data_IF_862430409258
#
_entry.id   IF_862430409258
#
_cell.length_a   1.000
_cell.length_b   1.000
_cell.length_c   1.000
_cell.angle_alpha   90.00
_cell.angle_beta   90.00
_cell.angle_gamma   90.00
#
_symmetry.space_group_name_H-M   'P 1'
#
loop_
_entity.id
_entity.type
_entity.pdbx_description
1 polymer ?
#
# COMPACT_ATOMS: atom_id res chain seq x y z
N UNK A 1 18.44 13.45 -10.50
CA UNK A 1 19.14 12.24 -9.88
C UNK A 1 18.71 11.44 -10.28
N UNK A 2 20.20 10.51 -10.55
CA UNK A 2 19.97 8.93 -11.06
C UNK A 2 19.40 8.19 -9.89
N UNK A 3 17.98 7.49 -10.60
CA UNK A 3 16.87 6.83 -10.03
C UNK A 3 17.93 5.66 -9.10
N UNK A 4 18.57 5.64 -7.74
CA UNK A 4 19.00 5.08 -7.00
C UNK A 4 18.19 3.22 -7.51
N UNK A 5 19.19 2.19 -7.19
CA UNK A 5 18.94 0.98 -8.14
C UNK A 5 18.31 0.69 -6.30
N UNK A 6 16.69 0.72 -6.38
CA UNK A 6 16.49 0.41 -4.85
C UNK A 6 14.76 0.83 -4.61
N UNK A 7 14.64 1.86 -5.30
CA UNK A 7 13.31 2.60 -4.80
C UNK A 7 12.01 2.39 -5.50
N UNK A 8 11.53 2.98 -4.85
CA UNK A 8 9.64 1.86 -5.63
C UNK A 8 10.21 3.18 -7.06
N UNK A 9 9.08 2.29 -7.90
CA UNK A 9 9.44 2.92 -9.15
C UNK A 9 7.60 2.47 -9.95
N UNK A 10 7.23 3.33 -11.21
CA UNK A 10 5.82 2.85 -11.42
C UNK A 10 5.59 1.46 -11.84
N UNK A 11 4.90 0.98 -12.04
CA UNK A 11 4.53 -0.40 -12.48
C UNK A 11 4.84 -1.50 -11.39
N UNK A 12 5.62 -1.61 -10.21
CA UNK A 12 6.43 -1.80 -9.18
C UNK A 12 5.33 -2.88 -8.82
N UNK A 13 4.70 -4.00 -8.42
CA UNK A 13 4.29 -4.83 -7.73
C UNK A 13 4.72 -5.14 -6.01
N UNK A 14 3.43 -4.12 -5.08
CA UNK A 14 4.24 -4.01 -3.87
C UNK A 14 3.30 -4.89 -2.89
N UNK A 15 3.41 -4.96 -1.99
CA UNK A 15 1.72 -5.16 -0.71
C UNK A 15 1.69 -3.75 -0.42
N UNK A 16 0.62 -3.92 -0.02
CA UNK A 16 -0.50 -2.96 0.36
C UNK A 16 -1.56 -3.48 1.70
N UNK A 17 -1.30 -2.86 2.76
CA UNK A 17 -2.08 -3.38 4.48
C UNK A 17 -3.19 -2.80 3.87
N UNK A 18 -4.48 -3.27 3.94
CA UNK A 18 -5.77 -2.98 3.76
C UNK A 18 -6.11 -2.41 5.18
N UNK A 19 -6.99 -1.09 5.07
CA UNK A 19 -7.39 -0.95 6.76
C UNK A 19 -8.18 -1.53 7.27
N UNK A 20 -8.88 -2.63 6.70
CA UNK A 20 -9.90 -3.27 7.04
C UNK A 20 -11.58 -2.59 7.09
N UNK A 21 -12.45 -3.05 7.77
CA UNK A 21 -13.37 -2.63 8.03
C UNK A 21 -13.93 -2.31 9.47
N UNK A 22 -14.50 -0.79 10.06
CA UNK A 22 -14.08 -0.77 11.54
C UNK A 22 -14.77 -1.48 12.08
N UNK A 23 -14.19 -2.24 12.98
CA UNK A 23 -14.92 -3.38 14.21
C UNK A 23 -16.35 -2.59 14.42
N UNK A 24 -17.42 -3.39 14.23
CA UNK A 24 -18.42 -3.09 14.82
C UNK A 24 -18.79 -3.14 16.21
N UNK A 25 -19.97 -2.44 17.03
CA UNK A 25 -20.44 -2.45 18.69
C UNK A 25 -19.85 -4.19 18.73
N UNK A 26 -20.56 -4.55 18.61
CA UNK A 26 -21.08 -6.40 18.31
C UNK A 26 -19.51 -7.36 18.62
N UNK A 27 -18.49 -6.54 18.18
CA UNK A 27 -17.14 -6.65 17.91
C UNK A 27 -16.78 -7.50 17.12
N UNK A 28 -17.86 -7.75 15.73
CA UNK A 28 -17.34 -8.10 14.36
C UNK A 28 -17.29 -7.48 13.71
N UNK A 29 -16.32 -8.02 12.10
CA UNK A 29 -15.60 -7.07 11.16
C UNK A 29 -15.60 -7.79 10.28
N UNK A 30 -16.29 -7.04 8.74
CA UNK A 30 -16.66 -7.87 7.55
C UNK A 30 -15.59 -8.09 6.97
N UNK A 31 -14.12 -6.89 6.82
CA UNK A 31 -13.36 -7.44 6.11
C UNK A 31 -11.80 -6.91 6.99
N UNK A 32 -10.69 -8.28 7.39
CA UNK A 32 -9.68 -7.79 8.62
C UNK A 32 -8.98 -7.00 7.71
N UNK A 33 -8.04 -6.42 8.55
CA UNK A 33 -6.69 -5.93 7.78
C UNK A 33 -5.86 -6.65 7.54
N UNK A 34 -5.24 -6.89 6.37
CA UNK A 34 -4.68 -7.84 5.74
C UNK A 34 -3.43 -7.34 4.38
N UNK A 35 -2.48 -7.96 4.28
CA UNK A 35 -2.03 -7.43 2.75
C UNK A 35 -2.73 -7.93 1.92
N UNK A 36 -2.59 -7.23 1.04
CA UNK A 36 -3.06 -6.65 -0.99
C UNK A 36 -2.12 -6.59 -1.77
N UNK A 37 -2.24 -7.58 -3.04
CA UNK A 37 -1.48 -6.97 -4.08
C UNK A 37 -1.84 -5.26 -4.51
N UNK A 38 -0.75 -4.72 -4.93
CA UNK A 38 -1.10 -3.51 -5.01
C UNK A 38 0.20 -3.17 -6.27
N UNK A 39 0.12 -2.32 -6.75
CA UNK A 39 0.86 -1.81 -8.43
C UNK A 39 1.32 -0.25 -8.00
N UNK A 40 2.66 0.02 -8.15
CA UNK A 40 3.10 1.52 -8.08
C UNK A 40 2.22 2.06 -9.24
N UNK A 41 2.07 3.21 -8.73
CA UNK A 41 0.88 4.10 -10.24
C UNK A 41 1.98 5.09 -10.09
N UNK A 42 2.28 5.93 -8.90
CA UNK A 42 3.14 7.09 -9.06
C UNK A 42 3.73 7.29 -7.51
N UNK A 43 4.90 7.83 -8.06
CA UNK A 43 6.21 7.95 -6.89
C UNK A 43 6.41 9.21 -6.44
N UNK A 44 6.10 9.67 -5.17
CA UNK A 44 6.24 11.10 -4.92
C UNK A 44 7.84 11.29 -5.29
N UNK A 45 7.96 12.79 -5.83
CA UNK A 45 9.55 12.96 -6.25
C UNK A 45 9.69 13.85 -4.64
N UNK A 46 9.08 13.70 -3.20
CA UNK A 46 9.33 14.93 -2.39
C UNK A 46 10.50 13.66 -1.28
N UNK A 47 9.40 12.78 -1.25
CA UNK A 47 9.45 11.36 -0.24
C UNK A 47 9.63 10.10 -1.23
N UNK A 48 10.37 9.36 -1.07
CA UNK A 48 10.44 8.31 -1.82
C UNK A 48 10.16 7.31 -1.31
N UNK A 49 9.43 7.47 -0.03
CA UNK A 49 8.68 5.98 0.85
C UNK A 49 7.51 6.45 0.65
N UNK A 50 6.94 7.53 -0.25
CA UNK A 50 5.25 7.29 -0.59
C UNK A 50 4.95 6.99 -1.72
N UNK A 51 4.11 6.55 -2.07
CA UNK A 51 4.06 6.29 -3.98
C UNK A 51 2.29 6.10 -3.68
N UNK A 52 1.70 6.40 -5.18
CA UNK A 52 0.42 6.38 -5.54
C UNK A 52 -0.11 4.75 -5.62
N UNK A 53 -0.59 4.01 -5.58
CA UNK A 53 -1.47 2.74 -5.58
C UNK A 53 -2.70 2.61 -6.23
N UNK A 54 -2.40 1.14 -7.52
CA UNK A 54 -3.78 0.49 -7.54
C UNK A 54 -3.31 -0.74 -6.65
N UNK A 55 -4.31 -0.80 -5.56
CA UNK A 55 -5.26 -2.04 -5.12
C UNK A 55 -5.61 -2.91 -5.30
N UNK A 56 -5.11 -3.90 -5.81
CA UNK A 56 -6.31 -5.12 -6.88
C UNK A 56 -6.77 -6.10 -5.88
N UNK A 57 -8.09 -6.59 -6.09
CA UNK A 57 -8.65 -7.45 -4.84
C UNK A 57 -9.48 -8.15 -5.96
N UNK A 58 -9.72 -9.60 -5.32
CA UNK A 58 -10.98 -10.17 -6.33
C UNK A 58 -12.65 -9.50 -6.96
N UNK A 59 -12.73 -8.45 -5.56
CA UNK A 59 -14.08 -7.07 -6.29
C UNK A 59 -13.63 -6.21 -6.96
N UNK A 60 -12.63 -6.07 -7.19
CA UNK A 60 -12.07 -4.57 -8.07
C UNK A 60 -10.86 -4.50 -8.02
N UNK A 61 -10.67 -3.00 -8.48
CA UNK A 61 -9.34 -2.05 -8.30
C UNK A 61 -9.85 -1.21 -7.18
N UNK A 62 -8.81 -0.22 -6.42
CA UNK A 62 -9.04 0.67 -4.95
C UNK A 62 -7.57 1.78 -5.78
N UNK A 63 -8.06 2.68 -6.16
CA UNK A 63 -6.82 4.15 -6.31
C UNK A 63 -6.34 4.79 -4.78
N UNK A 64 -5.04 4.27 -4.30
CA UNK A 64 -5.09 5.65 -3.60
C UNK A 64 -3.63 6.37 -4.26
N UNK A 65 -4.43 7.97 -4.82
CA UNK A 65 -3.38 8.44 -5.69
C UNK A 65 -2.58 9.74 -4.62
N UNK A 66 -1.36 10.47 -5.26
CA UNK A 66 -0.67 10.79 -4.30
C UNK A 66 -1.74 12.29 -3.88
N UNK A 67 -2.27 12.40 -4.58
CA UNK A 67 -3.41 13.69 -4.30
C UNK A 67 -4.22 13.21 -3.24
N UNK A 68 -4.26 12.15 -2.92
CA UNK A 68 -5.51 11.51 -1.83
C UNK A 68 -4.46 11.45 -0.84
N UNK A 69 -3.32 11.61 -0.60
CA UNK A 69 -2.30 11.26 0.59
C UNK A 69 -1.58 9.97 -0.02
N UNK A 70 -1.54 9.51 -0.59
CA UNK A 70 -0.80 8.15 -1.03
C UNK A 70 -1.18 6.84 -0.46
N UNK A 71 0.48 6.51 -0.32
CA UNK A 71 0.42 5.57 0.72
C UNK A 71 1.96 5.50 1.08
N UNK A 72 2.16 5.60 2.63
CA UNK A 72 3.59 5.67 2.98
C UNK A 72 4.23 4.01 3.30
N UNK A 73 5.30 4.31 2.61
CA UNK A 73 6.42 2.52 3.45
C UNK A 73 6.12 2.95 4.94
N UNK A 74 6.16 1.08 5.10
CA UNK A 74 6.22 0.61 6.22
C UNK A 74 7.50 -0.89 6.55
N UNK A 75 8.28 -1.03 7.19
CA UNK A 75 8.85 -1.94 7.88
C UNK A 75 8.08 -2.65 8.57
N UNK A 76 8.56 -4.11 7.73
CA UNK A 76 7.38 -5.38 8.23
C UNK A 76 6.74 -5.35 9.98
N UNK A 77 7.67 -4.89 10.68
CA UNK A 77 7.24 -5.06 11.96
C UNK A 77 6.36 -3.37 12.22
N UNK A 78 6.29 -2.86 11.25
CA UNK A 78 5.32 -1.50 11.67
C UNK A 78 4.48 -1.27 10.74
N UNK A 79 3.84 -2.60 10.01
CA UNK A 79 3.02 -2.57 8.95
C UNK A 79 1.34 -2.06 9.68
N UNK A 80 0.85 -1.12 9.32
CA UNK A 80 -0.41 -0.46 9.67
C UNK A 80 -1.43 -0.25 8.62
N UNK A 81 -2.63 -0.10 8.62
CA UNK A 81 -3.63 0.07 7.85
C UNK A 81 -3.35 1.37 6.58
N UNK A 82 -3.16 1.21 5.57
CA UNK A 82 -3.22 2.04 4.47
C UNK A 82 -1.06 2.04 3.95
N UNK A 83 -0.29 1.44 4.85
CA UNK A 83 1.18 1.72 4.18
C UNK A 83 1.17 0.51 3.37
N UNK A 84 1.89 0.42 2.80
CA UNK A 84 3.08 -0.29 1.27
C UNK A 84 4.31 -0.95 2.48
N UNK A 85 4.37 -2.21 2.20
CA UNK A 85 5.78 -2.18 2.04
C UNK A 85 6.16 -3.58 0.70
N UNK A 86 7.66 -3.97 0.28
CA UNK A 86 8.06 -4.90 -0.38
C UNK A 86 7.98 -6.25 -0.09
N UNK A 87 7.11 -7.26 -1.17
CA UNK A 87 6.52 -8.42 -0.95
C UNK A 87 7.87 -9.14 0.01
N UNK A 88 7.65 -10.11 0.88
CA UNK A 88 8.57 -10.76 1.23
C UNK A 88 9.58 -11.67 0.19
N UNK A 89 10.72 -11.71 0.63
CA UNK A 89 11.37 -12.73 -0.57
C UNK A 89 11.32 -13.92 0.29
N UNK A 90 11.13 -15.07 -0.65
CA UNK A 90 11.00 -16.23 -0.98
C UNK A 90 12.00 -17.21 -1.04
#
# INVERSE_FOLDING_TARGET
MPLTAGGPSVGRTVHYVSHGTPVREDGTQTFPSVCRTAIVTEVDPEDAGRVGLVVLNPSGQFFHPLAAGGSSYAEAAGMVGGSWHWPERV
#
